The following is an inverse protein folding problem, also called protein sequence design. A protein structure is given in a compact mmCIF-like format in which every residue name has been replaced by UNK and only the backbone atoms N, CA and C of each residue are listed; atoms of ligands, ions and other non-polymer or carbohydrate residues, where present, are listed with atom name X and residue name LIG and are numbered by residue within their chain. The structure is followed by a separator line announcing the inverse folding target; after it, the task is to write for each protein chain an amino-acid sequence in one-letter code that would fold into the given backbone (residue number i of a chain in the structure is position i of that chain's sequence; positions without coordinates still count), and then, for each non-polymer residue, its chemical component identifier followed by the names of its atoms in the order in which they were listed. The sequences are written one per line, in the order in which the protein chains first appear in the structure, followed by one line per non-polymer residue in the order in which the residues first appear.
data_IF_166285415332
#
_entry.id   IF_166285415332
#
_cell.length_a   1.000
_cell.length_b   1.000
_cell.length_c   1.000
_cell.angle_alpha   90.00
_cell.angle_beta   90.00
_cell.angle_gamma   90.00
#
_symmetry.space_group_name_H-M   'P 1'
#
loop_
_entity.id
_entity.type
_entity.pdbx_description
1 polymer ?
#
# COMPACT_ATOMS: atom_id res chain seq x y z
N UNK A 1 7.88 -6.16 -38.39
CA UNK A 1 8.50 -6.75 -37.05
C UNK A 1 8.52 -5.92 -35.79
N UNK A 2 7.59 -5.54 -35.09
CA UNK A 2 7.87 -4.61 -33.83
C UNK A 2 7.91 -5.50 -32.79
N UNK A 3 8.71 -5.44 -32.22
CA UNK A 3 9.59 -6.02 -30.57
C UNK A 3 8.48 -5.22 -29.88
N UNK A 4 7.82 -6.38 -29.07
CA UNK A 4 6.50 -5.98 -28.03
C UNK A 4 6.80 -5.84 -27.07
N UNK A 5 6.78 -4.57 -26.52
CA UNK A 5 7.31 -4.52 -25.03
C UNK A 5 6.55 -4.91 -23.63
N UNK A 6 6.63 -5.80 -23.95
CA UNK A 6 5.97 -6.97 -23.13
C UNK A 6 6.31 -7.34 -21.60
N UNK A 7 7.87 -6.67 -21.43
CA UNK A 7 8.26 -6.72 -20.05
C UNK A 7 7.69 -5.57 -18.66
N UNK A 8 6.97 -4.54 -18.94
CA UNK A 8 6.48 -3.17 -17.66
C UNK A 8 5.54 -4.31 -17.79
N UNK A 9 4.21 -4.97 -18.72
CA UNK A 9 3.12 -5.62 -17.60
C UNK A 9 3.06 -6.99 -16.64
N UNK A 10 4.27 -7.58 -17.17
CA UNK A 10 4.46 -8.33 -16.41
C UNK A 10 5.27 -8.66 -14.75
N UNK A 11 5.94 -7.19 -14.82
CA UNK A 11 6.39 -6.69 -13.48
C UNK A 11 4.85 -6.13 -12.80
N UNK A 12 3.96 -5.25 -13.34
CA UNK A 12 2.97 -5.20 -12.61
C UNK A 12 1.82 -5.87 -12.23
N UNK A 13 2.14 -7.48 -13.03
CA UNK A 13 0.92 -8.30 -12.66
C UNK A 13 1.41 -9.03 -11.12
N UNK A 14 2.64 -9.44 -11.39
CA UNK A 14 3.12 -10.08 -9.97
C UNK A 14 3.02 -9.02 -8.93
N UNK A 15 3.15 -8.15 -9.04
CA UNK A 15 3.42 -7.23 -8.06
C UNK A 15 1.66 -6.83 -7.53
N UNK A 16 0.86 -6.33 -8.56
CA UNK A 16 -0.42 -6.65 -8.07
C UNK A 16 -1.17 -8.28 -7.22
N UNK A 17 -0.49 -9.01 -7.67
CA UNK A 17 -0.70 -10.50 -7.30
C UNK A 17 0.22 -10.61 -5.82
N UNK A 18 1.20 -10.12 -5.53
CA UNK A 18 1.95 -10.05 -4.23
C UNK A 18 0.98 -8.63 -3.48
N UNK A 19 0.56 -7.80 -3.85
CA UNK A 19 0.03 -6.83 -2.57
C UNK A 19 -1.67 -7.31 -2.86
N UNK A 20 -2.08 -7.91 -3.74
CA UNK A 20 -3.58 -8.49 -3.39
C UNK A 20 -3.63 -9.07 -2.30
N UNK A 21 -2.57 -10.08 -2.23
CA UNK A 21 -2.87 -11.03 -0.96
C UNK A 21 -1.87 -10.37 -0.15
N UNK A 22 -1.27 -9.77 -0.20
CA UNK A 22 -0.69 -8.84 1.60
C UNK A 22 -1.69 -7.85 1.85
N UNK A 23 -2.60 -7.30 0.97
CA UNK A 23 -3.72 -5.97 1.58
C UNK A 23 -5.25 -7.51 2.47
N UNK A 24 -5.37 -8.27 1.68
CA UNK A 24 -6.58 -8.99 2.27
C UNK A 24 -6.88 -9.36 3.55
N UNK A 25 -5.41 -9.59 4.07
CA UNK A 25 -5.60 -10.47 5.71
C UNK A 25 -4.56 -9.40 7.42
N UNK A 26 -4.35 -8.19 6.74
CA UNK A 26 -3.77 -7.55 7.26
C UNK A 26 -4.91 -6.85 8.62
N UNK A 27 -6.18 -6.37 7.87
CA UNK A 27 -7.22 -6.24 8.57
C UNK A 27 -8.36 -6.49 9.25
N UNK A 28 -7.78 -7.92 9.90
CA UNK A 28 -8.42 -8.54 10.73
C UNK A 28 -7.98 -9.19 11.83
N UNK A 29 -6.74 -9.38 11.97
CA UNK A 29 -6.05 -9.89 13.08
C UNK A 29 -4.92 -9.06 14.04
N UNK A 30 -5.24 -7.31 14.38
CA UNK A 30 -4.78 -6.94 15.18
C UNK A 30 -5.46 -6.38 16.26
N UNK A 31 -6.88 -6.78 16.35
CA UNK A 31 -7.41 -6.34 17.00
C UNK A 31 -7.86 -7.13 18.54
N UNK A 32 -6.83 -8.15 18.77
CA UNK A 32 -7.23 -8.92 20.37
C UNK A 32 -6.18 -9.08 21.26
N UNK A 33 -4.61 -9.42 20.55
CA UNK A 33 -3.78 -10.31 22.00
C UNK A 33 -2.63 -8.69 21.57
N UNK A 34 -2.61 -7.50 22.73
CA UNK A 34 -0.51 -7.69 23.42
C UNK A 34 -1.40 -7.60 24.80
N UNK A 35 -0.12 -8.44 25.50
CA UNK A 35 0.23 -8.48 27.02
C UNK A 35 -0.44 -6.54 27.17
N UNK A 36 -0.34 -6.28 28.40
CA UNK A 36 -0.17 -5.15 29.42
C UNK A 36 2.04 -5.09 29.27
N UNK A 37 1.88 -3.59 28.51
CA UNK A 37 3.36 -2.99 29.14
C UNK A 37 3.33 -3.25 30.51
N UNK A 38 4.55 -3.97 31.27
CA UNK A 38 4.69 -4.34 32.30
C UNK A 38 5.61 -2.36 32.63
N UNK A 39 5.12 -1.76 33.54
CA UNK A 39 5.37 -0.76 34.45
C UNK A 39 6.98 -0.52 34.28
N UNK A 40 7.88 0.46 33.47
CA UNK A 40 9.21 0.58 34.14
C UNK A 40 9.12 1.00 35.28
N UNK A 41 10.30 0.47 35.69
CA UNK A 41 10.33 0.72 36.90
C UNK A 41 11.08 2.29 37.30
N UNK A 42 10.54 3.39 38.33
CA UNK A 42 11.40 4.13 38.24
C UNK A 42 12.65 3.89 38.93
N UNK A 43 13.76 3.93 38.39
CA UNK A 43 15.43 3.73 38.80
C UNK A 43 15.11 5.40 39.47
N UNK A 44 15.98 5.66 41.14
CA UNK A 44 16.30 5.86 41.60
C UNK A 44 17.39 6.93 41.36
N UNK A 45 17.34 8.43 41.27
CA UNK A 45 18.53 9.31 41.09
C UNK A 45 19.78 9.22 41.68
N UNK A 46 21.01 9.18 40.40
CA UNK A 46 22.21 9.23 40.99
C UNK A 46 22.22 10.30 41.24
N UNK A 47 23.35 10.77 42.18
CA UNK A 47 23.87 12.14 42.42
C UNK A 47 24.94 12.24 41.30
N UNK A 48 24.81 13.81 40.80
CA UNK A 48 25.63 13.81 39.97
C UNK A 48 25.30 14.44 38.30
N UNK A 49 23.86 14.01 38.25
CA UNK A 49 23.41 14.26 36.65
C UNK A 49 22.95 16.10 36.17
N UNK A 50 23.82 16.90 35.70
CA UNK A 50 23.39 18.22 35.12
C UNK A 50 22.56 17.70 34.05
N UNK A 51 21.14 18.80 33.62
CA UNK A 51 20.04 18.03 33.33
C UNK A 51 20.55 18.47 31.82
N UNK A 52 21.10 17.59 31.11
CA UNK A 52 20.66 18.01 29.54
C UNK A 52 19.82 18.21 29.42
N UNK A 53 18.71 19.02 28.68
CA UNK A 53 17.63 19.69 28.61
C UNK A 53 16.78 18.17 28.07
N UNK A 54 15.83 17.77 29.05
CA UNK A 54 15.13 16.75 28.70
C UNK A 54 14.04 17.73 28.05
N UNK A 55 14.11 17.16 26.54
CA UNK A 55 13.23 17.41 25.92
C UNK A 55 11.55 17.12 26.76
N UNK A 56 10.78 18.12 26.39
CA UNK A 56 9.77 18.42 26.89
C UNK A 56 8.89 16.85 26.31
N UNK A 57 7.90 16.08 27.26
CA UNK A 57 7.34 14.64 26.50
C UNK A 57 6.11 15.40 26.71
N UNK A 58 5.53 15.36 25.80
CA UNK A 58 4.21 15.90 25.58
C UNK A 58 3.54 14.39 25.01
N UNK A 59 1.72 14.13 25.60
CA UNK A 59 1.09 13.59 24.37
C UNK A 59 0.83 14.26 22.98
N UNK A 60 1.06 13.17 22.35
CA UNK A 60 0.76 13.32 20.86
C UNK A 60 -0.51 12.55 20.31
N UNK A 61 -1.25 11.95 20.69
CA UNK A 61 -2.30 11.16 20.71
C UNK A 61 -3.17 11.77 19.23
N UNK A 62 -3.41 13.13 19.89
CA UNK A 62 -4.39 13.88 19.25
C UNK A 62 -3.68 14.09 17.76
N UNK A 63 -3.17 14.50 17.16
CA UNK A 63 -1.97 14.94 16.66
C UNK A 63 -1.62 13.49 15.61
N UNK A 64 -1.66 12.39 16.56
CA UNK A 64 -1.15 10.99 15.62
C UNK A 64 -2.68 10.49 15.03
N UNK A 65 -3.27 10.77 15.85
CA UNK A 65 -5.18 10.18 15.01
C UNK A 65 -5.55 11.35 13.77
N UNK A 66 -5.58 12.40 14.04
CA UNK A 66 -5.52 13.34 13.30
C UNK A 66 -4.84 13.15 11.75
N UNK A 67 -3.30 12.78 11.86
CA UNK A 67 -2.83 11.83 10.88
C UNK A 67 -3.04 11.01 10.15
N UNK A 68 -4.01 10.14 10.85
CA UNK A 68 -4.07 8.45 10.41
C UNK A 68 -5.61 9.01 9.60
N UNK A 69 -6.19 10.04 10.54
CA UNK A 69 -7.80 10.63 9.99
C UNK A 69 -6.92 10.98 8.37
N UNK A 70 -6.13 11.92 7.86
CA UNK A 70 -5.97 12.26 6.65
C UNK A 70 -5.69 11.49 5.97
N UNK A 71 -5.68 10.61 5.83
CA UNK A 71 -5.21 8.92 4.99
C UNK A 71 -6.52 8.39 4.69
N UNK A 72 -7.48 8.32 5.88
CA UNK A 72 -8.42 7.44 5.76
C UNK A 72 -9.99 8.11 5.01
N UNK A 73 -9.74 9.47 4.85
CA UNK A 73 -11.32 9.82 4.49
C UNK A 73 -10.79 9.96 2.98
N UNK A 74 -9.78 10.11 2.18
CA UNK A 74 -9.32 10.04 1.23
C UNK A 74 -9.38 8.51 0.58
N UNK A 75 -9.10 7.72 1.38
CA UNK A 75 -8.92 6.54 1.04
C UNK A 75 -10.33 5.94 1.00
N UNK A 76 -11.38 5.98 2.14
CA UNK A 76 -12.54 5.63 1.34
C UNK A 76 -13.86 6.39 0.35
N UNK A 77 -13.02 7.58 -0.15
CA UNK A 77 -13.56 8.10 -1.17
C UNK A 77 -13.23 7.34 -2.66
N UNK A 78 -11.92 7.18 -2.53
CA UNK A 78 -11.37 6.16 -3.61
C UNK A 78 -11.61 5.06 -3.66
N UNK A 79 -12.37 4.43 -2.91
CA UNK A 79 -12.87 2.62 -2.53
C UNK A 79 -13.90 2.82 -3.35
N UNK A 80 -14.73 4.27 -2.68
CA UNK A 80 -16.44 4.04 -3.45
C UNK A 80 -16.03 4.17 -4.94
N UNK A 81 -15.25 5.34 -5.57
CA UNK A 81 -14.69 5.44 -6.75
C UNK A 81 -14.24 4.75 -7.92
N UNK A 82 -13.32 3.70 -6.72
CA UNK A 82 -13.23 2.15 -7.50
C UNK A 82 -14.27 1.46 -8.24
N UNK A 83 -15.45 1.39 -7.18
CA UNK A 83 -16.52 0.41 -7.69
C UNK A 83 -16.91 0.80 -9.25
N UNK A 84 -17.48 1.51 -9.41
CA UNK A 84 -18.33 1.85 -10.56
C UNK A 84 -17.61 2.10 -11.26
N UNK A 85 -16.02 2.42 -11.62
CA UNK A 85 -15.27 2.40 -12.66
C UNK A 85 -14.75 1.04 -13.06
N UNK A 86 -14.42 0.05 -11.70
CA UNK A 86 -13.81 -1.15 -11.89
C UNK A 86 -14.36 -1.77 -12.24
N UNK A 87 -15.83 -2.08 -11.73
CA UNK A 87 -16.47 -3.38 -11.78
C UNK A 87 -17.84 -2.89 -12.64
N UNK A 88 -18.55 -1.85 -12.77
CA UNK A 88 -20.17 -1.68 -13.19
C UNK A 88 -19.23 -1.12 -14.59
N UNK A 89 -19.31 -0.10 -14.65
CA UNK A 89 -18.84 0.19 -16.32
C UNK A 89 -17.46 -0.13 -16.97
N UNK A 90 -17.17 -1.32 -16.34
CA UNK A 90 -16.35 -2.07 -17.04
C UNK A 90 -16.01 -2.54 -18.07
N UNK A 91 -15.12 -2.57 -19.06
CA UNK A 91 -15.08 -3.20 -20.31
C UNK A 91 -14.97 -4.04 -20.53
N UNK A 92 -16.37 -4.54 -21.42
CA UNK A 92 -16.93 -5.79 -21.47
C UNK A 92 -15.08 -6.97 -23.16
N UNK A 93 -15.58 -8.38 -22.05
CA UNK A 93 -14.39 -8.52 -23.10
C UNK A 93 -15.36 -9.42 -24.62
N UNK A 94 -15.15 -8.99 -25.95
CA UNK A 94 -15.77 -9.60 -26.91
C UNK A 94 -15.04 -10.41 -27.59
N UNK A 95 -15.49 -11.53 -28.42
CA UNK A 95 -15.31 -12.36 -28.90
C UNK A 95 -14.14 -12.02 -30.24
N UNK A 96 -14.53 -11.00 -30.74
CA UNK A 96 -13.30 -10.34 -31.98
C UNK A 96 -12.32 -9.50 -31.14
N UNK A 97 -12.05 -9.41 -30.40
CA UNK A 97 -11.04 -7.96 -29.39
C UNK A 97 -9.71 -8.62 -29.82
N UNK A 98 -8.54 -7.89 -30.21
CA UNK A 98 -7.37 -8.31 -30.75
C UNK A 98 -6.85 -8.79 -29.20
N UNK A 99 -6.12 -9.58 -29.21
CA UNK A 99 -5.39 -10.08 -28.07
C UNK A 99 -5.14 -9.65 -27.00
N UNK A 100 -4.41 -8.54 -27.40
CA UNK A 100 -3.83 -7.45 -26.54
C UNK A 100 -5.09 -6.57 -25.85
N UNK A 101 -6.13 -6.25 -26.40
CA UNK A 101 -6.85 -6.17 -26.10
C UNK A 101 -8.01 -6.47 -24.87
N UNK A 102 -8.08 -7.72 -25.35
CA UNK A 102 -8.40 -8.43 -24.28
C UNK A 102 -7.94 -9.01 -22.83
N UNK A 103 -6.59 -8.93 -22.96
CA UNK A 103 -5.43 -8.80 -21.67
C UNK A 103 -5.52 -7.42 -20.91
N UNK A 104 -5.54 -6.17 -21.50
CA UNK A 104 -5.67 -5.05 -20.87
C UNK A 104 -7.30 -4.87 -20.23
N UNK A 105 -8.41 -5.74 -20.93
CA UNK A 105 -9.25 -5.60 -20.38
C UNK A 105 -9.37 -6.77 -18.56
N UNK A 106 -8.75 -7.68 -18.97
CA UNK A 106 -8.52 -8.89 -17.34
C UNK A 106 -7.77 -7.59 -16.64
N UNK A 107 -6.47 -6.98 -16.62
CA UNK A 107 -5.77 -6.48 -15.97
C UNK A 107 -6.66 -4.97 -15.38
N UNK A 108 -7.54 -4.89 -16.21
CA UNK A 108 -7.96 -3.72 -15.43
C UNK A 108 -9.20 -4.41 -14.08
N UNK A 109 -9.68 -5.22 -14.37
CA UNK A 109 -10.21 -5.84 -13.12
C UNK A 109 -9.28 -6.50 -12.13
N UNK A 110 -8.15 -6.53 -12.53
CA UNK A 110 -7.16 -7.27 -11.67
C UNK A 110 -6.77 -5.79 -10.57
N UNK A 111 -6.47 -4.56 -11.15
CA UNK A 111 -5.84 -3.52 -11.39
C UNK A 111 -7.01 -2.63 -10.29
N UNK A 112 -8.77 -2.84 -10.36
CA UNK A 112 -9.41 -2.92 -9.65
C UNK A 112 -9.45 -3.55 -8.39
N UNK A 113 -9.44 -4.57 -8.05
CA UNK A 113 -9.44 -5.37 -7.39
C UNK A 113 -8.13 -5.09 -6.20
N UNK A 114 -7.09 -4.62 -6.82
CA UNK A 114 -6.28 -4.19 -6.17
C UNK A 114 -6.14 -2.82 -5.33
N UNK A 115 -6.00 -2.11 -5.96
CA UNK A 115 -7.07 -0.21 -5.85
C UNK A 115 -7.83 -0.51 -4.47
N UNK A 116 -9.49 -1.05 -4.75
CA UNK A 116 -10.04 -1.17 -3.78
C UNK A 116 -9.50 -1.96 -2.30
N UNK A 117 -8.64 -2.99 -2.64
CA UNK A 117 -8.06 -3.83 -1.02
C UNK A 117 -7.14 -2.90 -0.75
N UNK A 118 -5.99 -1.95 -1.42
CA UNK A 118 -5.04 -1.23 -0.63
C UNK A 118 -5.95 -0.02 0.09
N UNK A 119 -6.97 0.35 -0.70
CA UNK A 119 -7.91 1.56 0.21
C UNK A 119 -8.87 1.17 1.30
N UNK A 120 -9.41 -0.07 1.32
CA UNK A 120 -10.14 -0.56 2.15
C UNK A 120 -8.87 -0.93 3.48
N UNK A 121 -7.89 -1.07 2.83
CA UNK A 121 -6.68 -1.65 4.01
C UNK A 121 -5.96 -0.50 5.02
N UNK A 122 -5.72 0.73 3.81
CA UNK A 122 -5.81 1.89 4.63
C UNK A 122 -6.79 2.48 5.64
N UNK A 123 -8.18 2.32 5.65
CA UNK A 123 -9.18 2.66 5.75
C UNK A 123 -9.67 2.14 7.39
N UNK A 124 -8.76 0.34 7.01
CA UNK A 124 -8.92 -0.16 8.45
C UNK A 124 -7.83 -0.54 9.44
N UNK A 125 -6.52 0.34 8.85
CA UNK A 125 -5.59 0.43 9.82
C UNK A 125 -5.54 1.59 10.79
N UNK A 126 -6.12 2.88 9.72
CA UNK A 126 -6.78 4.23 10.45
C UNK A 126 -7.45 4.19 11.36
N UNK A 127 -8.57 3.55 11.00
CA UNK A 127 -9.77 3.18 11.96
C UNK A 127 -9.53 2.80 13.46
N UNK A 128 -8.54 1.27 13.23
CA UNK A 128 -8.32 0.76 14.75
C UNK A 128 -7.48 1.46 14.73
N UNK A 129 -6.59 2.05 14.49
CA UNK A 129 -5.44 3.11 15.52
C UNK A 129 -6.17 3.91 16.04
N UNK A 130 -6.54 4.96 15.11
CA UNK A 130 -7.18 6.37 15.76
C UNK A 130 -8.58 5.20 16.89
N UNK A 131 -8.88 4.12 17.25
CA UNK A 131 -9.99 3.95 18.16
C UNK A 131 -8.95 3.38 18.81
N UNK A 132 -7.77 2.92 19.01
CA UNK A 132 -6.60 2.66 20.08
C UNK A 132 -6.37 3.93 20.45
N UNK A 133 -5.74 5.14 19.69
CA UNK A 133 -5.97 6.49 20.38
C UNK A 133 -6.06 6.95 21.05
N UNK A 134 -7.46 7.20 20.75
CA UNK A 134 -9.11 7.30 21.47
C UNK A 134 -9.24 6.24 22.94
N UNK A 135 -9.22 4.93 23.04
CA UNK A 135 -9.55 4.48 24.09
C UNK A 135 -7.82 4.17 24.90
N UNK A 136 -6.92 4.35 24.68
CA UNK A 136 -5.76 4.59 25.53
C UNK A 136 -4.90 5.34 25.23
N UNK A 137 -4.55 6.02 26.38
CA UNK A 137 -3.81 7.23 26.56
C UNK A 137 -2.57 7.01 25.90
N UNK A 138 -1.51 6.91 25.00
CA UNK A 138 -0.42 6.33 24.73
C UNK A 138 0.62 7.20 25.69
N UNK A 139 1.65 6.05 26.00
CA UNK A 139 2.71 7.11 26.86
C UNK A 139 3.45 8.09 26.12
N UNK A 140 3.72 9.11 27.20
CA UNK A 140 4.42 10.64 26.73
C UNK A 140 5.69 10.62 26.15
N UNK A 141 5.48 10.73 24.67
CA UNK A 141 6.37 10.91 23.68
C UNK A 141 7.28 12.54 23.56
N UNK A 142 8.40 12.33 23.01
CA UNK A 142 9.10 13.64 23.02
C UNK A 142 8.90 14.32 21.78
N UNK A 143 8.28 13.44 20.44
CA UNK A 143 7.85 13.92 19.27
C UNK A 143 6.54 13.25 19.15
N UNK A 144 5.58 13.31 17.72
CA UNK A 144 4.74 12.74 17.24
C UNK A 144 5.79 11.37 16.41
N UNK A 145 6.18 11.79 16.19
CA UNK A 145 7.77 10.83 15.10
C UNK A 145 8.01 9.61 15.97
N UNK A 146 8.53 10.06 17.11
CA UNK A 146 9.12 9.20 18.28
C UNK A 146 7.69 8.00 18.54
N UNK A 147 6.38 8.73 18.71
CA UNK A 147 5.28 7.94 19.29
C UNK A 147 5.01 7.08 17.81
N UNK A 148 4.95 7.32 16.96
CA UNK A 148 4.41 6.60 15.85
C UNK A 148 5.61 5.77 16.02
N UNK A 149 6.68 5.85 15.81
CA UNK A 149 7.55 4.83 15.59
C UNK A 149 8.25 3.67 17.19
N UNK A 150 7.67 4.02 18.00
CA UNK A 150 7.64 3.33 19.48
C UNK A 150 6.37 2.14 19.41
N UNK A 151 5.33 2.86 19.24
CA UNK A 151 3.94 2.30 19.37
C UNK A 151 3.12 2.08 18.78
N UNK A 152 3.14 2.34 16.76
CA UNK A 152 2.46 2.53 16.21
C UNK A 152 3.53 2.43 14.89
N UNK A 153 4.14 2.08 14.87
CA UNK A 153 5.40 1.47 13.07
C UNK A 153 4.84 0.80 12.41
N UNK A 154 4.19 0.17 12.72
CA UNK A 154 3.69 -0.95 11.80
C UNK A 154 2.31 -0.19 11.49
N UNK A 155 1.13 0.05 12.10
CA UNK A 155 -0.31 0.69 11.64
C UNK A 155 0.12 2.24 10.35
N UNK A 156 1.37 2.51 10.95
CA UNK A 156 1.81 3.96 10.32
C UNK A 156 2.30 3.79 8.84
N UNK A 157 3.44 2.68 8.96
CA UNK A 157 4.09 2.36 7.50
C UNK A 157 3.00 1.78 6.37
N UNK A 158 2.10 0.86 7.51
CA UNK A 158 1.13 -0.11 6.54
C UNK A 158 0.10 0.82 5.97
N UNK A 159 -0.48 1.90 7.13
CA UNK A 159 -1.42 2.83 6.10
C UNK A 159 -0.85 3.91 4.99
N UNK A 160 0.35 4.37 5.12
CA UNK A 160 1.06 4.92 4.22
C UNK A 160 1.18 4.04 2.45
N UNK A 161 2.04 2.76 3.20
CA UNK A 161 2.25 1.85 1.93
C UNK A 161 0.92 1.64 1.26
N UNK A 162 -0.06 1.28 1.99
CA UNK A 162 -1.49 0.82 1.15
C UNK A 162 -1.97 2.10 0.22
N UNK A 163 -2.09 2.97 1.15
CA UNK A 163 -2.69 4.16 0.01
C UNK A 163 -2.04 4.67 -0.79
N UNK A 164 -0.78 4.91 -0.86
CA UNK A 164 0.16 5.27 -1.96
C UNK A 164 -0.44 4.39 -3.24
N UNK A 165 0.03 3.10 -2.80
CA UNK A 165 -0.11 1.75 -3.60
C UNK A 165 -1.40 1.95 -4.18
N UNK A 166 -2.71 2.10 -3.63
CA UNK A 166 -4.44 2.61 -4.08
C UNK A 166 -4.10 3.35 -5.07
N UNK A 167 -3.66 4.43 -4.80
CA UNK A 167 -3.29 5.70 -5.70
C UNK A 167 -2.98 5.59 -6.82
N UNK A 168 -1.89 4.57 -6.74
CA UNK A 168 -1.36 4.14 -7.96
C UNK A 168 -2.10 2.88 -8.92
N UNK A 169 -2.62 2.14 -8.30
CA UNK A 169 -3.42 1.22 -9.01
C UNK A 169 -4.72 2.05 -9.53
N UNK A 170 -5.36 2.92 -8.53
CA UNK A 170 -6.25 3.60 -9.10
C UNK A 170 -5.79 4.45 -10.20
N UNK A 171 -4.17 5.00 -10.57
CA UNK A 171 -4.25 5.36 -11.99
C UNK A 171 -4.34 4.91 -12.94
N UNK A 172 -3.32 3.41 -12.62
CA UNK A 172 -3.81 2.91 -13.97
C UNK A 172 -5.15 1.95 -14.11
N UNK A 173 -6.09 1.58 -13.30
CA UNK A 173 -7.17 1.65 -13.51
C UNK A 173 -7.92 2.51 -14.68
N UNK A 174 -7.75 4.02 -14.46
CA UNK A 174 -7.96 4.91 -15.35
C UNK A 174 -7.50 4.58 -16.85
N UNK A 175 -6.11 4.19 -16.46
CA UNK A 175 -5.08 4.11 -18.44
C UNK A 175 -5.83 2.94 -18.58
N UNK A 176 -6.57 2.17 -17.89
CA UNK A 176 -6.61 0.70 -18.53
C UNK A 176 -8.07 0.93 -18.98
N UNK A 177 -8.91 1.43 -18.22
CA UNK A 177 -9.96 1.86 -18.48
C UNK A 177 -10.53 2.78 -19.75
N UNK A 178 -9.69 3.36 -20.11
CA UNK A 178 -9.63 4.65 -21.41
C UNK A 178 -9.08 3.63 -22.53
N UNK A 179 -7.78 3.09 -22.60
CA UNK A 179 -7.30 1.98 -23.25
C UNK A 179 -7.86 1.08 -23.87
N UNK A 180 -9.28 0.76 -22.99
CA UNK A 180 -10.33 -0.26 -23.21
C UNK A 180 -11.84 0.13 -23.93
N UNK A 181 -11.73 1.15 -23.34
CA UNK A 181 -13.08 1.59 -24.22
C UNK A 181 -13.53 2.85 -25.23
N UNK A 182 -12.25 2.86 -25.61
CA UNK A 182 -11.69 3.87 -27.07
C UNK A 182 -11.10 2.96 -28.25
N UNK A 183 -12.20 3.74 -29.89
CA UNK A 183 -11.90 2.82 -30.57
C UNK A 183 -10.41 2.62 -31.67
N UNK A 184 -10.09 1.84 -31.86
CA UNK A 184 -9.12 1.34 -32.99
C UNK A 184 -9.04 2.51 -33.50
N UNK A 185 -9.17 3.32 -34.18
CA UNK A 185 -9.17 4.15 -34.73
C UNK A 185 -8.90 5.61 -33.84
N UNK A 186 -8.95 5.85 -32.81
CA UNK A 186 -8.99 7.02 -32.07
C UNK A 186 -7.79 6.47 -31.05
N UNK A 187 -7.02 5.34 -31.17
CA UNK A 187 -6.31 4.80 -30.35
C UNK A 187 -5.10 5.74 -30.10
N UNK A 188 -4.82 6.14 -31.33
CA UNK A 188 -3.34 7.08 -31.36
C UNK A 188 -3.57 8.76 -30.73
N UNK A 189 -4.81 9.18 -30.99
CA UNK A 189 -5.33 10.32 -30.88
C UNK A 189 -5.59 10.66 -29.34
N UNK A 190 -5.82 9.57 -28.52
CA UNK A 190 -6.69 9.82 -27.30
C UNK A 190 -5.99 8.73 -26.61
N UNK A 191 -5.60 7.53 -26.46
CA UNK A 191 -5.08 6.55 -25.80
C UNK A 191 -3.44 7.20 -25.23
N UNK A 192 -2.74 7.47 -26.43
CA UNK A 192 -0.85 7.87 -25.90
C UNK A 192 -1.38 9.13 -25.31
N UNK A 193 -1.63 10.04 -25.73
CA UNK A 193 -1.65 11.27 -24.36
C UNK A 193 -2.09 11.06 -23.22
N UNK A 194 -3.09 10.40 -23.36
CA UNK A 194 -4.23 9.80 -21.52
C UNK A 194 -2.44 9.30 -20.91
N UNK A 195 -2.39 7.82 -21.64
CA UNK A 195 -1.07 7.42 -20.81
C UNK A 195 -0.01 7.99 -20.57
N UNK A 196 0.51 8.62 -21.32
CA UNK A 196 1.85 9.69 -21.35
C UNK A 196 1.45 10.58 -19.71
N UNK A 197 0.22 11.67 -19.73
CA UNK A 197 -0.19 12.15 -18.85
C UNK A 197 -0.19 11.52 -17.73
N UNK A 198 -0.83 10.04 -17.76
CA UNK A 198 -1.09 9.24 -16.39
C UNK A 198 0.25 8.71 -15.69
N UNK A 199 0.92 8.18 -16.75
CA UNK A 199 2.75 8.12 -16.34
C UNK A 199 3.03 9.76 -15.69
N UNK A 200 3.44 10.96 -16.42
CA UNK A 200 4.10 11.60 -15.90
C UNK A 200 3.30 11.73 -14.33
N UNK A 201 1.78 11.86 -13.93
CA UNK A 201 0.82 11.89 -12.80
C UNK A 201 1.74 11.10 -11.83
N UNK A 202 2.00 9.65 -11.95
CA UNK A 202 2.60 8.59 -11.19
C UNK A 202 4.02 8.67 -10.89
N UNK A 203 4.43 9.40 -11.65
CA UNK A 203 6.14 9.64 -11.58
C UNK A 203 6.34 10.80 -10.63
N UNK A 204 5.54 11.77 -10.83
CA UNK A 204 5.35 12.91 -9.91
C UNK A 204 4.82 12.50 -8.80
N UNK A 205 4.02 11.51 -8.40
CA UNK A 205 3.58 11.02 -7.26
C UNK A 205 4.42 10.26 -6.88
N UNK A 206 5.02 9.31 -7.12
CA UNK A 206 6.31 8.90 -6.31
C UNK A 206 7.32 9.68 -5.82
N UNK A 207 7.48 10.63 -6.99
CA UNK A 207 8.77 11.78 -6.73
C UNK A 207 8.42 12.74 -4.94
N UNK A 208 6.98 13.31 -5.08
CA UNK A 208 6.91 13.94 -4.11
C UNK A 208 6.70 12.64 -2.41
N UNK A 209 6.10 11.64 -3.08
CA UNK A 209 6.33 10.56 -2.17
C UNK A 209 7.44 10.84 -1.05
N UNK A 210 8.35 9.93 -2.24
CA UNK A 210 9.98 9.43 -1.52
C UNK A 210 10.55 10.99 -0.77
N UNK A 211 10.60 12.22 -1.54
CA UNK A 211 11.05 13.26 -0.63
C UNK A 211 10.20 13.55 0.92
N UNK A 212 8.93 13.33 0.85
CA UNK A 212 8.04 13.58 1.97
C UNK A 212 8.78 12.25 2.79
N UNK A 213 9.44 11.01 2.16
CA UNK A 213 9.92 9.55 3.38
C UNK A 213 10.55 10.01 3.82
N UNK A 214 12.03 11.12 2.82
CA UNK A 214 13.42 11.15 2.72
C UNK A 214 13.46 11.95 4.31
N UNK A 215 12.81 12.83 4.01
CA UNK A 215 12.50 14.10 5.21
C UNK A 215 12.25 13.77 6.69
N UNK A 216 11.81 12.93 6.69
CA UNK A 216 11.23 12.01 8.32
C UNK A 216 10.78 13.06 9.05
N UNK A 217 11.11 13.47 10.06
CA UNK A 217 10.84 14.48 11.52
C UNK A 217 11.55 15.45 10.73
N UNK A 218 12.28 16.14 10.06
CA UNK A 218 12.70 17.43 9.77
C UNK A 218 14.21 17.87 10.47
N UNK A 219 14.48 16.43 11.36
CA UNK A 219 15.54 16.90 12.18
C UNK A 219 16.76 16.41 11.51
N UNK A 220 17.91 17.67 11.47
CA UNK A 220 19.64 16.82 11.61
C UNK A 220 19.57 15.36 11.90
N UNK A 221 19.27 14.04 11.15
CA UNK A 221 19.70 12.91 11.69
C UNK A 221 19.07 12.07 12.80
N UNK A 222 17.59 12.55 12.39
CA UNK A 222 15.90 12.32 13.12
C UNK A 222 15.67 10.77 12.80
N UNK A 223 14.25 10.66 13.51
CA UNK A 223 13.57 9.62 13.16
C UNK A 223 13.03 9.13 11.85
N UNK A 224 13.72 8.57 10.98
CA UNK A 224 13.14 8.42 9.45
C UNK A 224 12.80 6.41 9.76
N UNK A 225 11.34 6.36 8.76
CA UNK A 225 10.80 5.38 8.52
C UNK A 225 11.55 4.67 7.56
N UNK A 226 12.07 5.42 6.37
CA UNK A 226 12.65 4.37 5.25
C UNK A 226 13.60 6.00 4.39
N UNK A 227 14.12 5.66 3.29
CA UNK A 227 14.72 7.00 2.13
C UNK A 227 14.39 6.76 1.26
N UNK A 228 13.11 5.73 0.93
CA UNK A 228 12.69 6.40 0.09
C UNK A 228 11.03 5.00 -0.08
N UNK A 229 10.37 5.45 -0.77
CA UNK A 229 8.98 4.42 -0.91
C UNK A 229 9.29 2.90 -0.80
N UNK A 230 10.42 2.15 -1.99
CA UNK A 230 10.57 1.28 -2.01
C UNK A 230 10.86 0.43 -0.74
N UNK A 231 12.04 1.35 0.03
CA UNK A 231 12.75 1.20 1.56
C UNK A 231 11.57 0.77 3.09
N UNK A 232 10.70 1.77 2.05
CA UNK A 232 9.53 1.98 3.01
C UNK A 232 8.25 0.69 2.86
N UNK A 233 8.32 0.11 1.74
CA UNK A 233 7.42 -1.05 1.67
C UNK A 233 8.16 -2.38 1.82
N UNK A 234 9.50 -2.45 1.59
CA UNK A 234 10.47 -3.28 2.43
C UNK A 234 10.60 -3.66 3.99
N UNK A 235 10.45 -2.51 4.65
CA UNK A 235 10.25 -2.37 6.07
C UNK A 235 8.85 -2.62 6.37
N UNK A 236 7.62 -2.21 5.49
CA UNK A 236 6.27 -2.71 5.71
C UNK A 236 6.22 -4.67 6.12
N UNK A 237 6.85 -5.23 4.77
CA UNK A 237 7.14 -6.65 4.82
C UNK A 237 7.69 -6.55 5.59
N UNK A 238 8.75 -6.90 6.34
CA UNK A 238 9.46 -7.26 7.37
C UNK A 238 8.78 -6.72 8.40
N UNK A 239 8.37 -5.98 8.76
CA UNK A 239 7.94 -6.10 10.13
C UNK A 239 6.53 -6.88 9.77
N UNK A 240 5.33 -7.25 8.81
CA UNK A 240 4.81 -7.92 8.93
C UNK A 240 4.90 -9.06 9.14
N UNK A 241 6.10 -9.37 8.06
CA UNK A 241 6.74 -11.05 8.43
C UNK A 241 7.03 -11.03 10.38
N UNK A 242 7.66 -10.54 10.61
CA UNK A 242 8.51 -10.44 11.99
C UNK A 242 6.87 -10.19 12.95
N UNK A 243 5.72 -10.27 12.70
CA UNK A 243 4.74 -9.85 13.59
C UNK A 243 3.67 -11.75 13.20
N UNK A 244 3.47 -11.89 11.96
CA UNK A 244 3.83 -13.59 11.93
C UNK A 244 4.62 -14.31 12.57
N UNK A 245 5.57 -14.29 12.31
CA UNK A 245 6.01 -15.02 13.13
C UNK A 245 6.63 -15.17 14.87
N UNK A 246 5.66 -13.85 15.37
CA UNK A 246 5.55 -13.82 16.70
C UNK A 246 5.26 -14.46 17.14
N UNK A 247 3.99 -15.06 17.21
CA UNK A 247 3.05 -15.85 17.56
C UNK A 247 1.75 -16.33 16.72
N UNK A 248 0.58 -17.16 16.96
CA UNK A 248 -0.23 -18.03 16.21
C UNK A 248 -1.21 -17.17 15.73
N UNK A 249 -1.07 -16.41 14.44
CA UNK A 249 -1.77 -15.22 13.80
C UNK A 249 -2.17 -16.38 12.43
N UNK A 250 -2.69 -17.44 12.57
CA UNK A 250 -3.52 -18.20 11.53
C UNK A 250 -3.25 -17.40 10.15
N UNK A 251 -4.52 -16.17 10.33
CA UNK A 251 -4.87 -15.31 9.26
C UNK A 251 -3.89 -14.58 9.01
N UNK A 252 -2.59 -14.25 9.40
CA UNK A 252 -1.70 -13.27 8.81
C UNK A 252 -0.74 -14.57 8.07
N UNK A 253 -0.56 -15.44 8.78
CA UNK A 253 0.18 -16.75 8.13
C UNK A 253 -0.91 -16.95 6.09
N UNK A 254 -1.89 -17.20 6.66
CA UNK A 254 -2.71 -17.22 5.26
C UNK A 254 -2.64 -16.17 4.25
N UNK A 255 -2.58 -15.12 4.86
CA UNK A 255 -2.21 -14.05 3.80
C UNK A 255 -0.85 -14.31 2.76
N UNK A 256 0.66 -14.66 3.55
CA UNK A 256 1.59 -15.15 2.51
C UNK A 256 1.35 -16.27 1.90
N UNK A 257 0.27 -17.31 2.09
CA UNK A 257 0.15 -18.54 1.48
C UNK A 257 -1.06 -17.85 0.19
N UNK A 258 -2.05 -17.38 0.60
CA UNK A 258 -2.85 -16.33 -0.91
C UNK A 258 -2.13 -15.53 -1.42
N UNK A 259 -1.05 -15.13 -1.04
CA UNK A 259 0.40 -14.44 -2.05
C UNK A 259 1.03 -15.18 -2.66
N UNK A 260 1.43 -16.01 -2.88
CA UNK A 260 2.19 -16.95 -2.67
C UNK A 260 1.45 -18.31 -3.71
N UNK A 261 0.27 -18.17 -3.70
CA UNK A 261 -0.74 -18.85 -4.57
C UNK A 261 -1.11 -17.66 -6.06
N UNK A 262 -1.45 -16.98 -5.89
CA UNK A 262 -1.56 -15.58 -6.42
C UNK A 262 -0.47 -15.50 -7.65
N UNK A 263 0.95 -15.45 -7.74
CA UNK A 263 1.95 -15.13 -7.80
C UNK A 263 1.99 -16.00 -8.95
N UNK A 264 1.78 -17.82 -7.85
CA UNK A 264 2.36 -18.96 -8.88
C UNK A 264 1.16 -19.26 -9.45
N UNK A 265 -0.51 -18.87 -9.48
CA UNK A 265 -1.04 -18.61 -10.21
C UNK A 265 -0.88 -17.78 -11.82
N UNK A 266 -0.51 -17.13 -11.34
CA UNK A 266 0.53 -15.32 -12.67
C UNK A 266 1.71 -16.21 -13.19
N UNK A 267 2.16 -16.71 -12.66
CA UNK A 267 3.59 -17.18 -13.43
C UNK A 267 3.12 -18.56 -14.68
N UNK A 268 2.29 -19.60 -13.52
CA UNK A 268 1.70 -20.56 -14.17
C UNK A 268 0.86 -20.35 -15.91
N UNK A 269 0.14 -18.78 -15.00
CA UNK A 269 -0.58 -19.05 -16.62
C UNK A 269 -0.03 -18.14 -17.84
N UNK A 270 1.12 -17.41 -17.55
CA UNK A 270 2.22 -17.45 -18.04
C UNK A 270 2.78 -18.55 -18.84
N UNK A 271 3.62 -19.24 -18.42
CA UNK A 271 4.61 -19.97 -18.77
C UNK A 271 3.56 -21.38 -19.72
N UNK A 272 2.54 -21.40 -19.57
CA UNK A 272 1.47 -22.05 -20.09
C UNK A 272 1.07 -21.50 -21.55
N UNK A 273 1.10 -20.16 -21.76
CA UNK A 273 1.12 -19.10 -22.69
C UNK A 273 2.32 -18.84 -23.71
N UNK A 274 3.22 -19.21 -23.17
CA UNK A 274 4.46 -19.25 -24.03
C UNK A 274 4.24 -20.41 -24.53
N UNK A 275 4.28 -21.55 -24.16
CA UNK A 275 4.36 -23.27 -24.65
C UNK A 275 3.45 -23.08 -26.25
N UNK A 276 2.04 -22.34 -25.67
CA UNK A 276 1.08 -22.05 -26.86
C UNK A 276 1.73 -21.41 -27.84
N UNK A 277 2.28 -20.82 -27.96
CA UNK A 277 3.12 -19.52 -28.58
C UNK A 277 4.12 -20.16 -29.39
N UNK A 278 4.89 -21.04 -28.76
CA UNK A 278 6.00 -21.05 -29.13
C UNK A 278 5.85 -22.32 -30.39
N UNK A 279 4.46 -23.46 -29.84
CA UNK A 279 4.14 -24.73 -31.17
C UNK A 279 3.21 -24.00 -32.09
N UNK A 280 3.20 -22.50 -32.10
CA UNK A 280 2.85 -22.56 -33.37
C UNK A 280 3.82 -21.52 -34.70
#
# INVERSE_FOLDING_TARGET
MTKRCYGPLLVIGAWCAFHYAVCFSVGCVETFTRKPLASVPSRGGLPGWKPTQRKAVADFSAQAAKLFDNMRAPAALLAGAVVPIGFMASPKIVPDDPRWLKRVKRMHYVIASVAICCHLTTVVWSTITVNKLNERSPPPAGSLMQLLKQYYELPWIGCNVNFIMGLLAFACLLVTFSLASVSAASYNLVCRPVACTVAAAICLMISIVNDGVSQGDGAEGGLRFGSNMLMLFVRYVSLLAAHALKGPRPLLLLTFVFAGAAIYFVVKIQTARDTVTAAK
#
